data_IF_088705106287
#
_entry.id   IF_088705106287
#
_cell.length_a   1.000
_cell.length_b   1.000
_cell.length_c   1.000
_cell.angle_alpha   90.00
_cell.angle_beta   90.00
_cell.angle_gamma   90.00
#
_symmetry.space_group_name_H-M   'P 1'
#
loop_
_entity.id
_entity.type
_entity.pdbx_description
1 polymer ?
#
# COMPACT_ATOMS: atom_id res chain seq x y z
N UNK A 1 10.87 14.11 -3.74
CA UNK A 1 11.90 12.84 -3.72
C UNK A 1 11.46 12.13 -2.67
N UNK A 2 10.36 11.95 -1.61
CA UNK A 2 9.98 10.31 -1.26
C UNK A 2 9.80 9.75 -2.84
N UNK A 3 8.59 10.25 -3.14
CA UNK A 3 7.95 9.62 -5.12
C UNK A 3 8.97 9.39 -5.91
N UNK A 4 10.32 9.93 -5.95
CA UNK A 4 11.54 9.69 -6.90
C UNK A 4 12.12 7.97 -6.53
N UNK A 5 12.25 8.34 -4.71
CA UNK A 5 12.77 6.72 -4.06
C UNK A 5 11.78 5.45 -4.45
N UNK A 6 10.43 5.83 -4.20
CA UNK A 6 9.75 5.09 -4.51
C UNK A 6 9.62 4.64 -6.22
N UNK A 7 9.74 5.59 -6.86
CA UNK A 7 9.76 4.85 -8.31
C UNK A 7 11.25 4.26 -8.28
N UNK A 8 12.38 4.61 -7.73
CA UNK A 8 13.27 3.70 -7.86
C UNK A 8 13.31 2.40 -7.04
N UNK A 9 12.44 2.23 -6.39
CA UNK A 9 12.18 0.48 -5.54
C UNK A 9 11.41 0.10 -6.70
N UNK A 10 10.35 0.64 -7.18
CA UNK A 10 9.62 0.39 -8.30
C UNK A 10 10.38 -0.46 -9.85
N UNK A 11 11.04 0.30 -9.98
CA UNK A 11 12.09 0.20 -11.25
C UNK A 11 12.90 -1.61 -10.74
N UNK A 12 13.56 -0.70 -9.70
CA UNK A 12 14.17 -2.24 -9.12
C UNK A 12 13.37 -3.62 -9.37
N UNK A 13 12.04 -3.77 -8.61
CA UNK A 13 11.06 -4.45 -8.51
C UNK A 13 10.81 -5.02 -9.83
N UNK A 14 10.53 -4.21 -11.02
CA UNK A 14 10.64 -4.67 -12.20
C UNK A 14 11.62 -5.30 -12.93
N UNK A 15 12.63 -5.38 -12.24
CA UNK A 15 13.60 -6.24 -12.46
C UNK A 15 14.56 -7.32 -12.03
N UNK A 16 13.14 -8.53 -12.02
CA UNK A 16 12.94 -9.98 -11.25
C UNK A 16 13.54 -9.39 -9.78
N UNK A 17 13.52 -7.95 -9.09
CA UNK A 17 13.58 -8.40 -7.74
C UNK A 17 12.32 -8.35 -6.10
N UNK A 18 12.64 -8.88 -5.21
CA UNK A 18 11.59 -8.56 -4.49
C UNK A 18 12.04 -7.61 -3.73
N UNK A 19 11.47 -6.02 -3.69
CA UNK A 19 11.43 -4.79 -2.91
C UNK A 19 10.07 -5.25 -1.58
N UNK A 20 10.53 -5.52 -0.40
CA UNK A 20 9.86 -5.12 0.77
C UNK A 20 10.34 -3.83 1.31
N UNK A 21 9.22 -3.19 1.85
CA UNK A 21 9.84 -1.80 2.35
C UNK A 21 8.43 -1.53 3.67
N UNK A 22 8.85 -0.94 4.88
CA UNK A 22 8.09 0.01 5.27
C UNK A 22 7.75 1.26 5.08
N UNK A 23 6.58 1.96 4.88
CA UNK A 23 6.32 3.32 4.59
C UNK A 23 5.85 4.44 5.55
N UNK A 24 6.22 4.86 7.03
CA UNK A 24 5.30 6.17 7.66
C UNK A 24 4.38 6.50 7.35
N UNK A 25 4.41 7.19 6.26
CA UNK A 25 3.11 7.89 5.68
C UNK A 25 3.01 8.17 4.18
N UNK A 26 2.61 7.06 3.38
CA UNK A 26 2.48 7.42 2.07
C UNK A 26 1.01 8.03 1.64
N UNK A 27 1.69 8.91 0.40
CA UNK A 27 0.63 10.34 0.02
C UNK A 27 -0.25 9.15 -1.14
N UNK A 28 -1.52 9.87 -1.65
CA UNK A 28 -1.88 8.71 -3.23
C UNK A 28 -1.34 8.18 -4.18
N UNK A 29 -0.25 9.10 -4.44
CA UNK A 29 0.55 9.20 -5.20
C UNK A 29 1.86 7.64 -5.41
N UNK A 30 2.12 7.60 -4.26
CA UNK A 30 3.08 6.39 -3.92
C UNK A 30 1.75 5.33 -3.33
N UNK A 31 1.05 5.18 -2.79
CA UNK A 31 -0.30 3.90 -2.77
C UNK A 31 -0.54 3.85 -3.75
N UNK A 32 -0.70 4.27 -5.00
CA UNK A 32 -0.74 3.90 -6.53
C UNK A 32 0.54 3.14 -6.79
N UNK A 33 1.93 3.02 -6.20
CA UNK A 33 2.62 2.70 -6.76
C UNK A 33 2.30 1.19 -6.24
N UNK A 34 1.82 0.83 -5.31
CA UNK A 34 2.09 -0.50 -4.38
C UNK A 34 1.58 -1.85 -5.27
N UNK A 35 2.13 -2.99 -5.40
CA UNK A 35 1.25 -4.10 -5.85
C UNK A 35 0.54 -4.84 -4.56
N UNK A 36 1.62 -5.11 -3.48
CA UNK A 36 0.74 -5.22 -2.46
C UNK A 36 1.08 -4.67 -1.11
N UNK A 37 0.26 -4.92 -0.04
CA UNK A 37 0.11 -3.63 1.25
C UNK A 37 0.15 -5.19 2.16
N UNK A 38 0.86 -4.83 3.09
CA UNK A 38 0.94 -5.62 4.27
C UNK A 38 0.32 -4.43 5.28
N UNK A 39 -0.71 -4.83 5.99
CA UNK A 39 -1.48 -3.92 6.93
C UNK A 39 -0.82 -4.13 7.97
N UNK A 40 0.01 -3.81 9.44
CA UNK A 40 -0.12 -4.31 10.68
C UNK A 40 -0.49 -2.91 12.00
N UNK A 41 -1.20 -3.38 12.58
CA UNK A 41 -1.43 -2.84 13.63
C UNK A 41 -1.14 -3.57 15.18
N UNK A 42 -0.91 -3.31 16.22
CA UNK A 42 0.19 -3.68 17.57
C UNK A 42 0.74 -4.92 17.25
N UNK A 43 1.46 -5.13 16.47
CA UNK A 43 2.52 -6.56 15.84
C UNK A 43 1.63 -7.99 15.48
N UNK A 44 -0.11 -7.37 14.82
CA UNK A 44 -0.70 -8.58 14.39
C UNK A 44 -0.64 -8.45 12.81
N UNK A 45 -0.73 -8.90 11.64
CA UNK A 45 -1.24 -8.70 10.24
C UNK A 45 -2.91 -8.51 10.29
N UNK A 46 -3.03 -7.23 9.93
CA UNK A 46 -4.46 -6.90 9.64
C UNK A 46 -4.96 -7.41 8.03
N UNK A 47 -4.08 -6.81 7.23
CA UNK A 47 -4.05 -7.21 6.04
C UNK A 47 -2.79 -7.45 5.17
N UNK A 48 -3.45 -8.28 4.34
CA UNK A 48 -1.96 -8.86 3.76
C UNK A 48 -1.99 -9.29 2.09
N UNK A 49 -2.01 -8.69 1.17
CA UNK A 49 -2.67 -8.71 -0.24
C UNK A 49 -2.15 -7.79 -1.45
N UNK A 50 -3.04 -8.07 -2.39
CA UNK A 50 -2.99 -6.67 -3.18
C UNK A 50 -3.58 -5.35 -2.97
N UNK A 51 -3.02 -4.68 -3.54
CA UNK A 51 -3.01 -2.86 -3.01
C UNK A 51 -4.97 -2.76 -3.28
N UNK A 52 -4.84 -3.49 -4.22
CA UNK A 52 -6.08 -3.35 -4.65
C UNK A 52 -7.29 -4.08 -4.68
N UNK A 53 -6.73 -4.70 -3.60
CA UNK A 53 -8.11 -5.76 -2.51
C UNK A 53 -8.42 -5.00 -1.20
N UNK A 54 -7.66 -4.04 -0.94
CA UNK A 54 -7.60 -4.09 0.38
C UNK A 54 -8.62 -3.23 0.70
N UNK A 55 -9.36 -1.98 -0.04
CA UNK A 55 -10.54 -0.75 0.24
C UNK A 55 -11.84 -1.77 0.42
N UNK A 56 -12.10 -3.30 -0.64
CA UNK A 56 -12.93 -3.90 -0.77
C UNK A 56 -12.73 -5.02 0.36
N UNK A 57 -11.70 -5.29 0.78
CA UNK A 57 -11.76 -6.12 2.23
C UNK A 57 -12.06 -5.05 3.65
N UNK A 58 -11.84 -3.96 3.56
CA UNK A 58 -12.32 -3.12 4.86
C UNK A 58 -13.75 -3.09 4.42
N UNK A 59 -14.53 -3.07 3.09
CA UNK A 59 -15.80 -2.65 3.14
C UNK A 59 -16.46 -3.73 3.34
N UNK A 60 -15.66 -5.47 3.24
CA UNK A 60 -16.65 -6.00 3.91
C UNK A 60 -16.80 -6.26 5.68
N UNK A 61 -15.89 -6.14 6.08
CA UNK A 61 -16.24 -5.51 7.41
C UNK A 61 -16.62 -4.43 7.56
N UNK A 62 -17.57 -3.89 7.19
CA UNK A 62 -18.41 -2.82 7.25
C UNK A 62 -17.56 -1.76 7.55
N UNK A 63 -16.12 -1.68 7.32
CA UNK A 63 -15.38 -0.16 7.47
C UNK A 63 -15.54 0.77 5.90
N UNK A 64 -16.07 1.52 5.63
CA UNK A 64 -15.90 2.25 4.24
C UNK A 64 -14.90 3.17 4.37
N UNK A 65 -14.44 3.39 3.33
CA UNK A 65 -13.21 4.58 3.19
C UNK A 65 -14.32 6.08 3.19
N UNK A 66 -13.81 6.95 4.04
CA UNK A 66 -14.54 7.83 3.92
C UNK A 66 -14.43 8.97 2.44
N UNK A 67 -15.52 10.13 2.01
CA UNK A 67 -15.15 10.53 0.43
C UNK A 67 -13.73 11.18 1.04
N UNK A 68 -13.18 12.00 0.13
CA UNK A 68 -11.91 12.92 0.06
C UNK A 68 -10.86 12.25 0.97
N UNK A 69 -10.77 10.95 1.57
CA UNK A 69 -9.89 10.59 1.55
C UNK A 69 -8.64 9.29 1.41
N UNK A 70 -8.00 9.16 1.20
CA UNK A 70 -6.83 8.58 0.67
C UNK A 70 -7.07 7.04 0.81
N UNK A 71 -7.26 6.04 -0.17
CA UNK A 71 -7.68 4.97 -0.12
C UNK A 71 -7.11 4.34 -1.89
N UNK A 72 -5.92 5.44 -2.44
CA UNK A 72 -6.41 5.63 -3.68
C UNK A 72 -7.59 5.87 -4.36
#
# INVERSE_FOLDING_TARGET
MALSVMEGLVRLARKDRTVVCTIHQPNSDITALFDDLMLLAAGHLVYGGPWSGAVPWFERLGQRCPLYKNPT
#
